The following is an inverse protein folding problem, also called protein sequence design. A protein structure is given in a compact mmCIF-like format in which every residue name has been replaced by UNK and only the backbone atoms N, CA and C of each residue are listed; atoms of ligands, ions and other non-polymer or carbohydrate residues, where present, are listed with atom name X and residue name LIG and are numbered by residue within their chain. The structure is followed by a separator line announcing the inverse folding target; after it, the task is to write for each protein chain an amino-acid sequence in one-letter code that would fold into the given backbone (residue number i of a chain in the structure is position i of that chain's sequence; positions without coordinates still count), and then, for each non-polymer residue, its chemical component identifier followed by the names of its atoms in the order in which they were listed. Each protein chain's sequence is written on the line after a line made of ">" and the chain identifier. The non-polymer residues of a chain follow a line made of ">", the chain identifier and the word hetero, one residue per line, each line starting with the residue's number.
data_IF_242564390257
#
_entry.id   IF_242564390257
#
_cell.length_a   1.000
_cell.length_b   1.000
_cell.length_c   1.000
_cell.angle_alpha   90.00
_cell.angle_beta   90.00
_cell.angle_gamma   90.00
#
_symmetry.space_group_name_H-M   'P 1'
#
loop_
_entity.id
_entity.type
_entity.pdbx_description
1 polymer ?
#
# COMPACT_ATOMS: atom_id res chain seq x y z
N UNK A 1 -13.94 19.64 4.05
CA UNK A 1 -12.76 19.16 3.13
C UNK A 1 -11.59 18.21 3.54
N UNK A 2 -10.97 17.28 2.77
CA UNK A 2 -10.09 16.22 3.04
C UNK A 2 -8.74 16.83 2.52
N UNK A 3 -7.57 16.70 2.94
CA UNK A 3 -5.97 17.34 3.06
C UNK A 3 -5.46 16.58 2.34
N UNK A 4 -4.94 16.06 1.65
CA UNK A 4 -3.43 15.34 0.82
C UNK A 4 -2.66 16.23 1.63
N UNK A 5 -2.07 14.68 2.27
CA UNK A 5 -0.48 14.28 2.98
C UNK A 5 0.54 14.34 2.07
N UNK A 6 0.00 13.23 0.90
CA UNK A 6 1.25 13.32 0.27
C UNK A 6 0.66 11.89 -1.18
N UNK A 7 1.37 11.59 -2.01
CA UNK A 7 1.56 10.81 -2.75
C UNK A 7 2.50 9.66 -3.24
N UNK A 8 2.51 8.68 -3.29
CA UNK A 8 3.21 7.34 -3.71
C UNK A 8 2.91 7.12 -5.01
N UNK A 9 4.30 7.49 -5.71
CA UNK A 9 4.35 7.30 -6.97
C UNK A 9 4.73 5.73 -7.10
N UNK A 10 3.70 4.74 -8.41
CA UNK A 10 3.90 3.45 -8.59
C UNK A 10 4.47 3.74 -10.01
N UNK A 11 5.09 2.76 -10.49
CA UNK A 11 5.23 2.88 -11.87
C UNK A 11 4.00 2.43 -13.04
N UNK A 12 2.91 2.19 -12.77
CA UNK A 12 1.84 1.34 -12.96
C UNK A 12 0.60 2.19 -12.57
N UNK A 13 -0.45 1.61 -13.52
CA UNK A 13 -1.56 2.00 -13.02
C UNK A 13 -2.11 1.19 -11.80
N UNK A 14 -2.57 1.64 -10.79
CA UNK A 14 -2.84 1.06 -9.28
C UNK A 14 -4.38 0.62 -9.11
N UNK A 15 -4.77 -0.80 -8.75
CA UNK A 15 -6.16 -0.62 -9.04
C UNK A 15 -6.59 -1.14 -7.14
N UNK A 16 -5.80 -1.77 -6.09
CA UNK A 16 -5.60 -1.68 -5.24
C UNK A 16 -4.53 -2.08 -4.36
N UNK A 17 -4.35 -1.88 -3.25
CA UNK A 17 -3.46 -1.99 -1.61
C UNK A 17 -4.35 -2.37 -0.11
N UNK A 18 -3.29 -3.04 -0.42
CA UNK A 18 -3.33 -3.88 1.31
C UNK A 18 -1.87 -4.09 2.37
N UNK A 19 -2.08 -3.83 3.12
CA UNK A 19 -1.29 -3.93 4.29
C UNK A 19 -0.99 -5.35 4.70
N UNK A 20 0.19 -5.95 4.57
CA UNK A 20 0.67 -7.31 5.24
C UNK A 20 2.03 -7.84 5.56
N UNK A 21 2.48 -8.53 5.83
CA UNK A 21 3.28 -9.31 6.70
C UNK A 21 2.98 -9.67 8.22
N UNK A 22 3.68 -10.24 8.77
CA UNK A 22 3.36 -10.57 10.49
C UNK A 22 3.19 -8.93 11.51
N UNK A 23 4.06 -8.22 10.62
CA UNK A 23 4.27 -6.77 11.40
C UNK A 23 3.33 -6.53 10.84
N UNK A 24 1.97 -6.14 9.77
CA UNK A 24 1.61 -5.43 8.87
C UNK A 24 2.31 -4.02 8.37
N UNK A 25 3.38 -3.72 8.17
CA UNK A 25 3.82 -2.88 7.90
C UNK A 25 4.71 -3.17 6.05
N UNK A 26 4.01 -4.04 5.69
CA UNK A 26 4.12 -4.20 4.10
C UNK A 26 2.77 -3.75 3.57
N UNK A 27 3.23 -2.78 2.67
CA UNK A 27 2.00 -2.16 2.05
C UNK A 27 2.21 -2.81 0.73
N UNK A 28 1.41 -4.16 0.13
CA UNK A 28 1.08 -5.09 -0.56
C UNK A 28 0.00 -3.50 -1.94
N UNK A 29 0.78 -3.87 -3.38
CA UNK A 29 0.20 -2.46 -4.36
C UNK A 29 0.09 -3.62 -5.40
N UNK A 30 -1.41 -3.95 -5.61
CA UNK A 30 -1.82 -4.45 -7.21
C UNK A 30 -1.62 -2.89 -8.55
N UNK A 31 -1.04 -3.36 -9.33
CA UNK A 31 -0.88 -2.72 -10.34
C UNK A 31 -1.03 -3.75 -11.89
N UNK A 32 -1.01 -2.92 -12.88
CA UNK A 32 -1.84 -3.83 -13.87
C UNK A 32 -1.25 -4.47 -14.34
N UNK A 33 0.45 -5.05 -14.28
CA UNK A 33 1.11 -6.39 -14.30
C UNK A 33 2.01 -6.83 -13.63
N UNK A 34 2.17 -5.77 -12.05
CA UNK A 34 3.12 -5.97 -10.90
C UNK A 34 2.51 -6.25 -9.75
N UNK A 35 2.78 -6.62 -9.37
CA UNK A 35 2.54 -6.34 -7.54
C UNK A 35 3.82 -5.71 -6.93
N UNK A 36 3.79 -4.63 -6.25
CA UNK A 36 4.89 -4.25 -5.67
C UNK A 36 4.81 -4.05 -4.31
N UNK A 37 5.67 -3.96 -3.67
CA UNK A 37 5.77 -4.19 -2.29
C UNK A 37 6.41 -3.05 -1.47
N UNK A 38 6.51 -2.04 -0.50
CA UNK A 38 6.90 -1.00 0.31
C UNK A 38 6.82 -1.20 1.69
N UNK A 39 7.84 -0.80 2.52
CA UNK A 39 7.78 -0.86 3.96
C UNK A 39 6.59 0.12 4.22
N UNK A 40 6.59 0.57 5.33
CA UNK A 40 5.72 2.08 5.67
C UNK A 40 6.09 1.63 7.49
N UNK A 41 6.08 2.69 7.83
CA UNK A 41 6.28 2.99 9.47
C UNK A 41 5.19 2.18 10.14
N UNK A 42 4.40 2.99 9.95
CA UNK A 42 2.75 2.90 10.53
C UNK A 42 2.01 1.65 10.04
N UNK A 43 1.57 0.80 11.10
CA UNK A 43 1.26 -1.15 10.61
C UNK A 43 0.06 -0.64 10.27
N UNK A 44 -0.70 -1.38 9.36
CA UNK A 44 -2.01 -1.37 8.94
C UNK A 44 -3.05 -2.48 10.02
N UNK A 45 -3.92 -2.43 9.84
CA UNK A 45 -4.56 -3.90 10.92
C UNK A 45 -5.47 -5.09 9.85
N UNK A 46 -5.65 -5.71 10.94
CA UNK A 46 -5.54 -7.12 10.37
C UNK A 46 -7.16 -7.12 9.53
N UNK A 47 -6.96 -8.27 8.28
CA UNK A 47 -8.07 -8.56 7.59
C UNK A 47 -9.28 -9.26 8.51
N UNK A 48 -10.35 -8.69 8.68
CA UNK A 48 -11.56 -9.77 9.56
C UNK A 48 -11.61 -10.85 8.80
#
# INVERSE_FOLDING_TARGET
>A
EAVCLGVIHVPEHVANFAWGDADYRSLYITASTSVYRIRVATPGLPAL
#
